data_IF_190296879408
#
_entry.id   IF_190296879408
#
_cell.length_a   1.000
_cell.length_b   1.000
_cell.length_c   1.000
_cell.angle_alpha   90.00
_cell.angle_beta   90.00
_cell.angle_gamma   90.00
#
_symmetry.space_group_name_H-M   'P 1'
#
loop_
_entity.id
_entity.type
_entity.pdbx_description
1 polymer ?
#
# COMPACT_ATOMS: atom_id res chain seq x y z
N UNK A 1 -9.18 18.26 -29.05
CA UNK A 1 -9.08 17.15 -27.52
C UNK A 1 -10.12 16.26 -27.96
N UNK A 2 -10.10 15.37 -27.89
CA UNK A 2 -11.43 14.10 -27.34
C UNK A 2 -10.97 13.34 -26.13
N UNK A 3 -11.97 13.34 -25.07
CA UNK A 3 -11.78 12.70 -23.98
C UNK A 3 -12.66 11.92 -24.15
N UNK A 4 -12.06 10.53 -24.30
CA UNK A 4 -12.65 8.93 -24.18
C UNK A 4 -12.47 8.05 -22.59
N UNK A 5 -13.41 8.11 -22.20
CA UNK A 5 -13.39 7.60 -20.70
C UNK A 5 -12.29 6.55 -21.06
N UNK A 6 -11.67 6.68 -20.19
CA UNK A 6 -10.07 5.66 -19.98
C UNK A 6 -11.11 4.18 -20.13
N UNK A 7 -11.37 2.76 -20.22
CA UNK A 7 -12.05 1.84 -20.33
C UNK A 7 -11.58 1.56 -18.80
N UNK A 8 -12.58 1.19 -18.17
CA UNK A 8 -12.57 0.97 -16.77
C UNK A 8 -11.82 0.03 -17.02
N UNK A 9 -10.66 -0.45 -16.13
CA UNK A 9 -10.09 -1.55 -15.71
C UNK A 9 -11.18 -1.89 -14.26
N UNK A 10 -11.77 -3.22 -14.85
CA UNK A 10 -13.38 -3.75 -14.35
C UNK A 10 -12.13 -4.38 -13.27
N UNK A 11 -11.58 -3.53 -12.30
CA UNK A 11 -10.59 -3.78 -10.85
C UNK A 11 -12.19 -4.06 -9.92
N UNK A 12 -12.09 -5.57 -10.23
CA UNK A 12 -13.03 -6.58 -9.26
C UNK A 12 -13.34 -5.91 -7.80
N UNK A 13 -14.25 -4.83 -7.80
CA UNK A 13 -14.48 -3.97 -6.34
C UNK A 13 -15.08 -5.07 -5.28
N UNK A 14 -14.54 -6.23 -4.88
CA UNK A 14 -14.47 -6.28 -3.42
C UNK A 14 -13.64 -5.97 -2.35
N UNK A 15 -13.30 -4.56 -2.42
CA UNK A 15 -12.10 -3.28 -1.92
C UNK A 15 -12.99 -2.64 -0.97
N UNK A 16 -12.71 -3.19 0.79
CA UNK A 16 -12.95 -2.75 2.09
C UNK A 16 -12.04 -1.47 1.65
N UNK A 17 -12.49 -0.23 1.47
CA UNK A 17 -11.60 1.10 1.71
C UNK A 17 -10.47 0.51 3.14
N UNK A 18 -9.48 0.81 2.82
CA UNK A 18 -7.84 0.78 3.05
C UNK A 18 -8.41 1.80 4.82
N UNK A 19 -8.89 2.91 4.52
CA UNK A 19 -9.33 4.02 5.88
C UNK A 19 -10.82 3.12 6.51
N UNK A 20 -11.26 2.93 5.70
CA UNK A 20 -12.83 1.91 7.11
C UNK A 20 -12.26 0.92 7.78
N UNK A 21 -11.10 0.31 7.25
CA UNK A 21 -10.28 -1.20 8.18
C UNK A 21 -9.92 -0.14 9.29
N UNK A 22 -8.93 0.72 8.53
CA UNK A 22 -7.78 1.47 9.99
C UNK A 22 -8.95 2.10 11.19
N UNK A 23 -10.02 2.42 10.64
CA UNK A 23 -10.87 3.12 11.62
C UNK A 23 -11.69 2.17 12.59
N UNK A 24 -11.77 0.79 12.02
CA UNK A 24 -12.73 -0.56 12.81
C UNK A 24 -11.80 -0.84 13.85
N UNK A 25 -10.90 -0.72 13.84
CA UNK A 25 -9.71 -1.61 15.37
C UNK A 25 -9.50 -0.23 16.14
N UNK A 26 -9.03 -0.54 17.28
CA UNK A 26 -8.17 0.58 18.38
C UNK A 26 -6.52 -0.10 18.34
N UNK A 27 -6.40 -1.08 17.72
CA UNK A 27 -5.19 -1.62 17.48
C UNK A 27 -4.69 -1.98 16.30
N UNK A 28 -3.66 -1.74 15.28
CA UNK A 28 -3.63 -2.19 14.41
C UNK A 28 -2.03 -2.91 13.94
N UNK A 29 -2.01 -3.89 13.11
CA UNK A 29 -0.82 -4.53 12.60
C UNK A 29 -0.67 -3.66 11.43
N UNK A 30 0.34 -3.13 10.75
CA UNK A 30 0.30 -2.62 9.30
C UNK A 30 1.90 -3.51 8.98
N UNK A 31 1.54 -4.02 7.62
CA UNK A 31 2.66 -4.69 6.96
C UNK A 31 2.87 -4.03 5.45
N UNK A 32 3.71 -3.22 4.76
CA UNK A 32 4.05 -2.76 3.55
C UNK A 32 4.51 -4.25 2.96
N UNK A 33 4.24 -4.91 1.89
CA UNK A 33 4.57 -5.90 0.88
C UNK A 33 5.92 -4.80 0.11
N UNK A 34 7.14 -5.88 -0.22
CA UNK A 34 8.09 -5.80 -0.72
C UNK A 34 7.25 -5.71 -2.80
N UNK A 35 8.12 -4.82 -2.94
CA UNK A 35 7.14 -4.44 -4.48
C UNK A 35 7.92 -5.51 -5.39
N UNK A 36 8.83 -5.89 -4.87
CA UNK A 36 9.63 -7.45 -5.96
C UNK A 36 8.62 -8.24 -5.86
N UNK A 37 8.10 -8.45 -4.95
CA UNK A 37 7.38 -9.59 -4.10
C UNK A 37 6.15 -9.08 -5.06
N UNK A 38 4.89 -8.05 -4.75
CA UNK A 38 3.99 -7.78 -5.06
C UNK A 38 3.96 -7.80 -6.79
N UNK A 39 4.76 -7.48 -8.02
CA UNK A 39 5.34 -7.00 -8.84
C UNK A 39 4.87 -8.42 -9.93
N UNK A 40 5.79 -9.59 -8.86
CA UNK A 40 5.75 -11.19 -9.62
C UNK A 40 4.05 -11.57 -9.16
N UNK A 41 3.52 -11.24 -8.18
CA UNK A 41 2.39 -11.85 -8.22
C UNK A 41 0.81 -10.97 -9.10
N UNK A 42 0.95 -9.23 -8.97
CA UNK A 42 -0.11 -8.93 -9.93
C UNK A 42 1.47 -7.95 -11.38
N UNK A 43 1.34 -8.65 -12.22
CA UNK A 43 2.02 -7.57 -13.16
C UNK A 43 1.07 -6.88 -13.60
N UNK A 44 1.52 -5.31 -13.70
CA UNK A 44 1.01 -4.20 -14.43
C UNK A 44 1.42 -3.66 -15.62
N UNK A 45 1.14 -3.59 -16.91
CA UNK A 45 0.94 -3.17 -17.80
C UNK A 45 0.50 -1.70 -18.23
N UNK A 46 1.32 -0.97 -18.40
CA UNK A 46 0.96 0.64 -19.22
C UNK A 46 1.24 0.81 -19.95
N UNK A 47 0.66 1.70 -20.88
CA UNK A 47 1.24 2.18 -22.62
C UNK A 47 0.52 3.98 -22.63
N UNK A 48 1.65 4.78 -22.36
CA UNK A 48 2.95 5.24 -23.13
C UNK A 48 3.90 4.20 -21.69
N UNK A 49 4.75 3.31 -21.40
CA UNK A 49 5.65 2.84 -21.10
C UNK A 49 5.86 4.36 -19.27
N UNK A 50 5.49 4.34 -18.11
CA UNK A 50 5.95 4.82 -17.63
C UNK A 50 7.81 5.18 -17.40
N UNK A 51 7.75 5.84 -16.52
CA UNK A 51 9.80 6.28 -16.48
C UNK A 51 9.83 5.69 -15.47
N UNK A 52 8.60 5.37 -14.42
CA UNK A 52 8.81 4.92 -12.97
C UNK A 52 7.61 4.36 -12.35
N UNK A 53 7.47 3.28 -12.02
CA UNK A 53 6.49 2.59 -10.96
C UNK A 53 6.26 2.21 -9.66
N UNK A 54 5.87 3.47 -8.61
CA UNK A 54 6.18 3.09 -7.55
C UNK A 54 4.63 2.35 -7.13
N UNK A 55 4.53 1.18 -6.47
CA UNK A 55 3.20 0.51 -5.80
C UNK A 55 3.16 -0.03 -4.35
N UNK A 56 2.41 0.49 -3.97
CA UNK A 56 2.30 0.74 -2.24
C UNK A 56 1.52 -0.58 -2.08
N UNK A 57 1.46 -1.70 -1.32
CA UNK A 57 0.78 -2.72 -0.95
C UNK A 57 0.62 -2.84 0.18
N UNK A 58 0.04 -2.89 1.39
CA UNK A 58 -0.35 -3.25 2.63
C UNK A 58 -1.34 -4.40 3.11
N UNK A 59 -0.52 -4.78 3.97
CA UNK A 59 -1.67 -5.51 4.79
C UNK A 59 -1.71 -5.57 6.01
N UNK A 60 -3.33 -5.10 6.30
CA UNK A 60 -3.59 -4.90 7.92
C UNK A 60 -4.56 -5.57 8.43
N UNK A 61 -3.93 -5.48 9.66
CA UNK A 61 -4.93 -6.47 10.36
C UNK A 61 -5.18 -5.70 11.43
N UNK A 62 -6.51 -6.01 12.62
CA UNK A 62 -7.07 -5.88 13.82
C UNK A 62 -6.36 -6.47 14.86
N UNK A 63 -5.78 -5.83 15.59
CA UNK A 63 -4.90 -6.67 16.51
C UNK A 63 -5.73 -6.13 17.97
N UNK A 64 -6.18 -7.39 19.02
CA UNK A 64 -6.85 -7.19 20.19
C UNK A 64 -6.00 -6.55 21.30
N UNK A 65 -6.57 -6.06 22.53
CA UNK A 65 -5.82 -5.46 22.93
C UNK A 65 -4.83 -6.44 24.25
N UNK A 66 -5.68 -7.63 24.44
CA UNK A 66 -4.34 -8.59 24.93
C UNK A 66 -3.75 -9.69 24.13
N UNK A 67 -3.89 -9.19 23.01
CA UNK A 67 -2.56 -9.93 21.86
C UNK A 67 -1.48 -8.71 22.13
N UNK A 68 -1.53 -7.65 22.23
CA UNK A 68 -0.52 -6.44 21.89
C UNK A 68 0.60 -7.03 22.13
N UNK A 69 1.45 -7.61 23.44
CA UNK A 69 1.86 -8.40 23.86
C UNK A 69 2.86 -9.01 23.30
N UNK A 70 2.73 -9.47 22.22
CA UNK A 70 2.87 -10.48 21.16
C UNK A 70 3.69 -9.20 19.99
N UNK A 71 3.52 -7.98 20.07
CA UNK A 71 3.42 -7.20 19.14
C UNK A 71 4.79 -5.84 19.38
N UNK A 72 5.41 -6.54 20.18
CA UNK A 72 6.36 -5.79 20.93
C UNK A 72 7.67 -5.24 19.86
N UNK A 73 7.98 -5.95 18.95
CA UNK A 73 8.66 -5.12 17.72
C UNK A 73 7.74 -4.18 17.02
N UNK A 74 6.40 -4.26 16.96
CA UNK A 74 5.84 -3.25 16.20
C UNK A 74 5.43 -2.03 17.22
N UNK A 75 5.31 -2.31 18.42
CA UNK A 75 5.14 -1.49 19.38
C UNK A 75 6.49 -0.22 19.19
N UNK A 76 7.75 -0.90 19.66
CA UNK A 76 8.97 -0.74 19.43
C UNK A 76 9.03 0.26 18.04
N UNK A 77 8.55 -0.15 16.98
CA UNK A 77 8.76 1.10 15.47
C UNK A 77 7.62 2.01 15.79
N UNK A 78 6.96 2.00 15.84
CA UNK A 78 5.36 3.00 16.49
C UNK A 78 6.23 3.97 16.69
N UNK A 79 7.65 4.16 17.70
CA UNK A 79 8.10 5.40 17.88
C UNK A 79 8.96 6.09 17.00
N UNK A 80 9.32 5.40 15.65
CA UNK A 80 10.56 5.74 14.90
C UNK A 80 10.11 6.51 14.43
N UNK A 81 10.77 7.38 13.76
CA UNK A 81 10.94 8.38 12.85
C UNK A 81 9.89 8.57 11.45
N UNK A 82 9.17 9.14 10.57
CA UNK A 82 8.39 9.09 9.63
C UNK A 82 9.50 8.47 8.36
N UNK A 83 10.62 8.92 8.68
CA UNK A 83 11.62 8.70 7.50
C UNK A 83 12.35 7.50 7.18
N UNK A 84 12.28 6.71 8.67
CA UNK A 84 12.35 5.24 8.13
C UNK A 84 11.25 4.55 6.90
N UNK A 85 10.00 4.72 6.89
CA UNK A 85 8.59 4.08 6.13
C UNK A 85 9.38 5.42 4.74
N UNK A 86 9.89 6.02 4.87
CA UNK A 86 10.11 6.82 3.27
C UNK A 86 11.40 6.12 2.56
N UNK A 87 11.99 5.22 3.21
CA UNK A 87 12.70 4.42 2.50
C UNK A 87 12.02 3.10 2.21
N UNK A 88 10.99 2.82 3.02
CA UNK A 88 10.34 1.74 2.39
C UNK A 88 9.62 1.68 1.17
N UNK A 89 9.17 3.20 1.03
CA UNK A 89 8.00 3.36 -0.06
C UNK A 89 8.67 3.83 -1.28
N UNK A 90 10.03 4.34 -1.52
CA UNK A 90 11.28 5.07 -2.49
C UNK A 90 10.25 6.40 -2.43
N UNK A 91 9.71 7.02 -1.91
CA UNK A 91 9.14 8.69 -2.56
C UNK A 91 9.85 9.40 -3.33
N UNK A 92 11.17 9.28 -3.02
CA UNK A 92 12.54 10.46 -3.94
C UNK A 92 11.83 10.35 -5.45
N UNK A 93 12.11 9.14 -6.14
CA UNK A 93 11.42 9.09 -7.22
C UNK A 93 10.19 9.28 -7.91
N UNK A 94 9.54 9.08 -6.79
CA UNK A 94 8.06 9.70 -7.15
C UNK A 94 7.69 10.88 -6.87
N UNK A 95 8.83 12.00 -7.02
CA UNK A 95 7.77 13.49 -6.65
C UNK A 95 8.85 14.15 -7.95
N UNK A 96 9.66 13.45 -8.94
CA UNK A 96 10.36 14.10 -10.08
C UNK A 96 9.35 14.71 -11.17
N UNK A 97 8.57 15.93 -11.44
CA UNK A 97 7.81 16.68 -11.98
C UNK A 97 7.97 16.32 -13.58
N UNK A 98 9.49 15.75 -14.12
CA UNK A 98 9.76 16.02 -15.14
C UNK A 98 9.57 14.32 -15.82
N UNK A 99 9.05 13.33 -15.16
CA UNK A 99 8.68 12.36 -15.16
C UNK A 99 7.37 11.90 -15.32
N UNK A 100 7.05 10.65 -16.29
CA UNK A 100 5.59 9.92 -16.06
C UNK A 100 5.71 9.24 -15.15
N UNK A 101 5.36 9.54 -14.16
CA UNK A 101 5.54 8.48 -12.80
C UNK A 101 4.12 7.72 -12.39
N UNK A 102 4.40 7.16 -12.33
CA UNK A 102 2.77 6.14 -11.93
C UNK A 102 2.38 5.73 -10.19
N UNK A 103 1.95 6.06 -9.62
CA UNK A 103 2.05 5.85 -8.44
C UNK A 103 0.53 4.69 -8.05
N UNK A 104 0.53 3.55 -7.58
CA UNK A 104 -0.51 2.41 -6.91
C UNK A 104 -0.38 2.00 -5.87
N UNK A 105 -1.60 2.88 -5.27
CA UNK A 105 -1.64 2.52 -3.56
C UNK A 105 -3.12 1.08 -3.70
N UNK A 106 -2.79 0.70 -3.12
CA UNK A 106 -4.01 -0.81 -2.52
C UNK A 106 -3.46 -1.73 -1.33
N UNK A 107 -3.93 -1.91 -0.45
CA UNK A 107 -4.12 -2.99 0.77
C UNK A 107 -5.50 -4.07 1.00
N UNK A 108 -5.15 -4.63 1.68
CA UNK A 108 -5.72 -5.95 2.43
C UNK A 108 -5.89 -6.03 3.78
N UNK A 109 -7.16 -6.33 4.07
CA UNK A 109 -7.85 -6.56 5.08
C UNK A 109 -7.55 -8.49 5.89
N UNK A 110 -6.49 -8.41 6.38
CA UNK A 110 -6.15 -9.88 6.35
C UNK A 110 -7.31 -10.84 7.71
N UNK A 111 -8.28 -11.24 7.02
CA UNK A 111 -9.37 -11.94 7.85
C UNK A 111 -8.83 -13.35 8.09
N UNK A 112 -8.23 -13.90 9.28
CA UNK A 112 -7.93 -15.07 9.57
C UNK A 112 -6.44 -15.01 10.66
N UNK A 113 -6.50 -15.78 11.49
CA UNK A 113 -7.48 -16.90 11.97
C UNK A 113 -6.71 -16.74 13.62
#
# INVERSE_FOLDING_TARGET
MYATRPPQAQISSNHVPILATILKHRYIALRFLPQISYERAAPLDISPQPSIITRIFMLIKGVPEDRLVDWSGAQRRAVENVDFWRNVVDVAKARDAKLFVVLEWDGMDVLRG
#
